data_IF_987793506981
#
_entry.id   IF_987793506981
#
_cell.length_a   1.000
_cell.length_b   1.000
_cell.length_c   1.000
_cell.angle_alpha   90.00
_cell.angle_beta   90.00
_cell.angle_gamma   90.00
#
_symmetry.space_group_name_H-M   'P 1'
#
loop_
_entity.id
_entity.type
_entity.pdbx_description
1 polymer ?
#
# COMPACT_ATOMS: atom_id res chain seq x y z
N UNK A 1 -10.26 10.23 -11.13
CA UNK A 1 -8.72 9.97 -10.55
C UNK A 1 -8.68 9.24 -9.35
N UNK A 2 -7.79 8.18 -8.65
CA UNK A 2 -7.88 7.38 -7.73
C UNK A 2 -7.12 8.34 -6.46
N UNK A 3 -7.54 8.43 -5.21
CA UNK A 3 -6.35 8.36 -4.70
C UNK A 3 -5.63 7.32 -3.78
N UNK A 4 -4.81 7.09 -3.92
CA UNK A 4 -3.74 5.86 -3.99
C UNK A 4 -2.50 5.86 -2.23
N UNK A 5 -3.27 5.35 -1.21
CA UNK A 5 -2.05 5.03 -0.66
C UNK A 5 -1.15 3.91 -0.89
N UNK A 6 0.04 4.17 -0.85
CA UNK A 6 0.91 2.74 -0.87
C UNK A 6 1.38 3.35 0.76
N UNK A 7 2.05 1.71 0.75
CA UNK A 7 2.27 1.42 2.54
C UNK A 7 3.54 2.17 2.60
N UNK A 8 4.17 2.50 3.96
CA UNK A 8 4.87 3.28 4.29
C UNK A 8 6.21 2.56 4.87
N UNK A 9 5.84 1.49 4.54
CA UNK A 9 6.33 -0.20 5.57
C UNK A 9 7.32 -0.61 4.38
N UNK A 10 8.57 -0.42 3.87
CA UNK A 10 8.91 -0.89 2.76
C UNK A 10 10.34 -0.91 3.02
N UNK A 11 10.87 -2.55 2.90
CA UNK A 11 12.21 -2.80 3.23
C UNK A 11 13.13 -2.22 2.34
N UNK A 12 12.68 -1.86 1.15
CA UNK A 12 13.90 -1.23 0.09
C UNK A 12 12.88 0.07 -0.43
N UNK A 13 13.18 1.16 -0.55
CA UNK A 13 12.91 2.54 -1.22
C UNK A 13 12.38 2.21 -2.89
N UNK A 14 13.53 2.04 -3.39
CA UNK A 14 12.67 0.89 -4.65
C UNK A 14 11.81 0.16 -5.04
N UNK A 15 11.02 -0.26 -4.34
CA UNK A 15 10.36 -1.59 -4.56
C UNK A 15 9.20 -0.04 -4.72
N UNK A 16 8.55 0.68 -3.68
CA UNK A 16 7.87 1.53 -3.07
C UNK A 16 7.98 2.97 -4.83
N UNK A 17 9.07 3.00 -5.36
CA UNK A 17 9.44 3.72 -6.69
C UNK A 17 8.57 3.32 -7.92
N UNK A 18 9.12 1.36 -7.28
CA UNK A 18 8.37 0.88 -8.86
C UNK A 18 6.95 0.99 -8.74
N UNK A 19 6.33 0.55 -7.88
CA UNK A 19 4.74 0.85 -8.15
C UNK A 19 4.48 1.92 -8.98
N UNK A 20 4.89 2.98 -8.18
CA UNK A 20 4.70 4.60 -8.95
C UNK A 20 5.25 4.16 -10.30
N UNK A 21 6.38 3.92 -10.76
CA UNK A 21 6.51 3.37 -11.99
C UNK A 21 5.39 2.24 -12.94
N UNK A 22 4.87 1.52 -11.81
CA UNK A 22 4.22 0.59 -12.89
C UNK A 22 2.48 1.33 -13.29
N UNK A 23 2.22 2.31 -12.22
CA UNK A 23 0.81 2.80 -12.62
C UNK A 23 1.11 3.70 -13.74
N UNK A 24 2.11 4.48 -13.44
CA UNK A 24 2.72 5.66 -14.57
C UNK A 24 2.24 5.11 -16.02
N UNK A 25 3.00 4.26 -16.08
CA UNK A 25 3.06 3.05 -17.26
C UNK A 25 2.07 2.82 -17.72
N UNK A 26 1.20 1.99 -17.22
CA UNK A 26 0.09 2.00 -17.35
C UNK A 26 -0.95 2.76 -17.59
N UNK A 27 -1.18 3.83 -17.23
CA UNK A 27 -1.72 5.45 -17.55
C UNK A 27 -3.10 5.57 -16.42
N UNK A 28 -2.36 5.33 -15.32
CA UNK A 28 -3.35 5.02 -14.47
C UNK A 28 -3.50 7.17 -13.53
N UNK A 29 -4.37 7.12 -13.71
CA UNK A 29 -4.47 8.94 -13.00
C UNK A 29 -4.47 8.49 -11.52
N UNK A 30 -3.60 8.99 -10.93
CA UNK A 30 -4.16 9.19 -9.25
C UNK A 30 -3.20 10.25 -8.88
N UNK A 31 -3.62 10.83 -7.27
CA UNK A 31 -3.15 11.12 -6.48
C UNK A 31 -2.21 10.50 -5.67
N UNK A 32 -1.08 10.77 -5.46
CA UNK A 32 -0.42 9.75 -4.60
C UNK A 32 -0.27 10.10 -3.09
N UNK A 33 -1.37 9.50 -2.38
CA UNK A 33 -2.23 9.72 -1.33
C UNK A 33 -1.30 9.07 -0.06
N UNK A 34 -0.18 8.72 -0.18
CA UNK A 34 0.96 8.28 0.84
C UNK A 34 1.30 9.05 1.82
N UNK A 35 1.93 8.70 3.14
CA UNK A 35 2.94 9.01 3.68
C UNK A 35 4.38 9.18 3.36
N UNK A 36 5.22 10.30 2.98
CA UNK A 36 6.29 10.03 2.07
C UNK A 36 7.48 9.20 3.38
N UNK A 37 8.35 8.22 2.76
CA UNK A 37 9.44 7.39 3.70
C UNK A 37 9.92 7.99 4.31
N UNK A 38 10.40 9.35 3.69
CA UNK A 38 11.85 10.00 3.49
C UNK A 38 11.32 11.01 4.22
N UNK A 39 10.15 11.84 4.58
CA UNK A 39 9.38 13.12 4.88
C UNK A 39 7.92 12.32 5.64
N UNK A 40 8.05 11.74 6.37
CA UNK A 40 7.21 11.21 7.42
C UNK A 40 6.45 12.34 8.07
N UNK A 41 5.26 12.58 7.63
CA UNK A 41 4.80 14.33 8.17
C UNK A 41 5.35 14.35 9.20
N UNK A 42 6.06 15.49 9.26
CA UNK A 42 7.04 16.00 10.61
C UNK A 42 6.55 15.62 12.23
N UNK A 43 6.34 14.55 12.70
CA UNK A 43 5.98 13.60 13.70
C UNK A 43 7.55 13.96 14.46
N UNK A 44 7.18 14.75 15.75
CA UNK A 44 8.61 14.50 16.70
C UNK A 44 9.04 13.35 16.76
N UNK A 45 8.88 12.33 16.19
CA UNK A 45 9.03 10.91 16.47
C UNK A 45 8.17 9.85 17.77
N UNK A 46 7.33 10.83 17.50
CA UNK A 46 5.88 9.78 18.35
C UNK A 46 5.24 8.96 17.30
N UNK A 47 5.12 7.45 17.65
CA UNK A 47 4.01 6.64 17.11
C UNK A 47 3.18 7.21 16.83
N UNK A 48 2.53 7.60 17.94
CA UNK A 48 0.76 7.70 17.82
C UNK A 48 0.36 9.11 16.81
N UNK A 49 1.64 9.77 16.15
CA UNK A 49 1.70 10.80 15.92
C UNK A 49 1.25 10.37 14.10
N UNK A 50 2.31 9.43 14.06
CA UNK A 50 2.72 9.04 12.66
C UNK A 50 0.97 8.28 12.37
N UNK A 51 1.12 6.99 13.75
CA UNK A 51 -0.08 6.84 12.88
C UNK A 51 -1.46 7.46 12.93
N UNK A 52 -1.62 8.38 13.24
CA UNK A 52 -2.87 9.27 13.27
C UNK A 52 -2.73 10.08 11.63
N UNK A 53 -1.65 10.04 11.40
CA UNK A 53 -1.17 10.30 10.06
C UNK A 53 -1.56 9.89 9.08
N UNK A 54 -1.09 8.71 9.24
CA UNK A 54 -1.25 7.56 8.44
C UNK A 54 -3.01 7.46 8.01
N UNK A 55 -3.39 7.15 9.61
CA UNK A 55 -4.77 7.01 9.62
C UNK A 55 -5.27 7.97 8.40
N UNK A 56 -5.77 9.54 8.41
CA UNK A 56 -6.06 9.91 8.07
C UNK A 56 -5.61 10.02 6.38
N UNK A 57 -4.93 9.64 5.59
CA UNK A 57 -4.25 9.58 4.55
C UNK A 57 -5.57 8.39 4.20
N UNK A 58 -5.07 7.36 5.00
CA UNK A 58 -6.32 5.55 4.76
C UNK A 58 -7.40 5.94 4.95
N UNK A 59 -8.22 7.30 5.22
CA UNK A 59 -9.09 7.27 5.85
C UNK A 59 -9.53 8.53 4.02
N UNK A 60 -8.72 8.48 3.07
CA UNK A 60 -8.97 9.33 2.60
C UNK A 60 -8.89 8.74 1.12
N UNK A 61 -8.38 7.71 0.94
CA UNK A 61 -8.01 7.06 -0.33
C UNK A 61 -8.83 6.58 -1.03
N UNK A 62 -8.76 5.99 -2.21
CA UNK A 62 -9.86 5.06 -3.06
C UNK A 62 -9.55 3.27 -2.40
N UNK A 63 -7.97 3.48 -2.62
CA UNK A 63 -7.37 1.64 -2.63
C UNK A 63 -5.95 1.73 -1.15
N UNK A 64 -5.69 0.82 -0.97
CA UNK A 64 -4.32 0.69 -0.14
C UNK A 64 -3.77 -0.48 -0.85
N UNK A 65 -2.31 -0.09 -1.44
CA UNK A 65 -1.55 -0.88 -2.02
C UNK A 65 -0.30 -1.30 -0.98
N UNK A 66 0.00 -2.78 -0.78
CA UNK A 66 0.43 -3.01 -0.01
C UNK A 66 1.72 -4.44 -0.49
N UNK A 67 2.98 -4.04 -0.22
CA UNK A 67 4.08 -5.42 -0.81
C UNK A 67 3.71 -6.81 0.03
N UNK A 68 3.32 -7.58 -0.70
CA UNK A 68 2.61 -8.66 -0.08
C UNK A 68 3.79 -10.16 0.47
N UNK A 69 4.93 -9.33 0.71
CA UNK A 69 6.01 -10.30 0.77
C UNK A 69 5.87 -10.93 2.52
N UNK A 70 7.33 -11.73 3.18
CA UNK A 70 6.91 -12.85 3.74
C UNK A 70 6.75 -11.77 5.04
N UNK A 71 7.93 -10.64 4.73
CA UNK A 71 8.32 -9.81 5.86
C UNK A 71 7.09 -8.76 6.27
N UNK A 72 6.35 -8.83 5.83
CA UNK A 72 5.00 -7.88 6.14
C UNK A 72 4.14 -8.69 7.10
N UNK A 73 4.11 -9.75 7.38
CA UNK A 73 4.00 -10.60 8.67
C UNK A 73 4.71 -10.16 10.16
N UNK A 74 5.62 -9.60 9.94
CA UNK A 74 6.58 -9.53 11.40
C UNK A 74 6.00 -7.61 11.21
N UNK A 75 5.86 -7.12 9.97
CA UNK A 75 5.66 -5.41 10.52
C UNK A 75 4.38 -4.84 11.04
N UNK A 76 4.93 -4.09 12.24
CA UNK A 76 4.03 -3.58 12.90
C UNK A 76 2.64 -2.53 12.36
N UNK A 77 3.55 -1.75 11.33
CA UNK A 77 3.14 -0.69 10.61
C UNK A 77 2.45 -1.23 9.21
N UNK A 78 2.82 -2.44 8.85
CA UNK A 78 1.58 -3.11 7.94
C UNK A 78 0.39 -3.63 8.04
N UNK A 79 0.65 -4.34 9.64
CA UNK A 79 -0.84 -4.78 10.20
C UNK A 79 -0.99 -3.73 10.71
N UNK A 80 -1.19 -1.94 11.32
CA UNK A 80 -1.63 -0.74 11.35
C UNK A 80 -2.16 -1.09 10.50
N UNK A 81 -1.89 -0.47 8.93
CA UNK A 81 -2.34 -0.40 7.58
C UNK A 81 -3.38 -0.49 7.38
N UNK A 82 -3.20 -2.26 7.24
CA UNK A 82 -4.23 -3.06 7.41
C UNK A 82 -5.53 -2.89 7.57
N UNK A 83 -5.26 -2.85 9.41
CA UNK A 83 -6.16 -2.48 10.35
C UNK A 83 -7.02 -1.36 10.14
N UNK A 84 -6.28 -0.14 9.71
CA UNK A 84 -6.73 1.01 9.60
C UNK A 84 -7.90 0.99 8.05
N UNK A 85 -7.51 0.38 6.85
CA UNK A 85 -7.95 0.10 5.76
C UNK A 85 -9.22 -0.88 5.75
N UNK A 86 -9.32 -2.19 7.13
CA UNK A 86 -10.03 -2.56 7.24
C UNK A 86 -11.70 -1.62 8.00
N UNK A 87 -11.15 -0.72 9.19
CA UNK A 87 -11.86 0.07 9.74
C UNK A 87 -12.34 1.29 9.00
N UNK A 88 -11.95 1.51 7.61
CA UNK A 88 -12.60 2.06 6.94
C UNK A 88 -13.21 2.07 5.09
N UNK A 89 -13.37 0.64 5.38
CA UNK A 89 -13.71 -0.14 4.72
C UNK A 89 -13.09 0.12 2.72
N UNK A 90 -11.83 -0.10 2.69
CA UNK A 90 -10.92 0.30 1.84
C UNK A 90 -10.18 -0.85 0.99
N UNK A 91 -10.29 -0.66 0.16
CA UNK A 91 -9.71 -2.16 -0.30
C UNK A 91 -8.16 -2.45 -0.37
N UNK A 92 -8.22 -3.74 -0.43
CA UNK A 92 -6.08 -3.24 -0.19
C UNK A 92 -5.86 -4.68 -1.71
N UNK A 93 -4.91 -3.95 -2.20
CA UNK A 93 -4.14 -4.54 -3.07
C UNK A 93 -2.71 -5.06 -2.58
N UNK A 94 -3.38 -6.21 -2.37
CA UNK A 94 -1.71 -6.79 -1.87
C UNK A 94 -1.06 -7.14 -3.21
N UNK A 95 0.73 -6.71 -3.85
CA UNK A 95 1.53 -6.95 -4.98
C UNK A 95 2.64 -7.92 -4.65
N UNK A 96 2.65 -9.15 -5.16
CA UNK A 96 3.40 -10.10 -4.98
C UNK A 96 4.76 -9.76 -5.64
N UNK A 97 5.91 -9.29 -5.05
CA UNK A 97 6.90 -9.26 -5.49
C UNK A 97 7.99 -9.97 -6.31
N UNK A 98 8.54 -9.75 -7.37
CA UNK A 98 9.14 -10.37 -8.49
C UNK A 98 9.89 -11.43 -8.07
N UNK A 99 9.75 -12.59 -8.64
CA UNK A 99 10.30 -13.84 -7.74
C UNK A 99 9.86 -14.46 -6.15
N UNK A 100 8.91 -13.98 -5.59
CA UNK A 100 8.49 -14.28 -4.29
C UNK A 100 7.85 -16.03 -4.42
N UNK A 101 8.34 -16.46 -3.78
CA UNK A 101 7.29 -18.20 -3.58
C UNK A 101 6.81 -17.64 -2.60
N UNK A 102 6.61 -17.13 -1.76
CA UNK A 102 5.64 -16.85 -0.41
C UNK A 102 5.37 -15.62 -0.09
N UNK A 103 4.08 -15.30 -0.21
CA UNK A 103 3.01 -14.61 0.12
C UNK A 103 3.09 -14.20 1.67
N UNK A 104 2.80 -12.81 2.23
CA UNK A 104 2.37 -12.98 3.90
C UNK A 104 1.12 -13.38 4.01
N UNK A 105 0.82 -14.72 4.59
CA UNK A 105 -0.20 -14.79 5.03
C UNK A 105 -1.30 -12.96 5.78
N UNK A 106 -0.78 -12.32 6.58
CA UNK A 106 -1.61 -11.31 6.93
C UNK A 106 -2.32 -10.66 6.11
N UNK A 107 -1.35 -10.02 4.84
CA UNK A 107 -1.32 -9.30 3.56
C UNK A 107 -2.83 -10.19 2.53
N UNK A 108 -2.59 -11.64 2.59
CA UNK A 108 -3.61 -12.31 1.67
C UNK A 108 -4.96 -12.34 2.30
N UNK A 109 -4.65 -12.78 3.87
CA UNK A 109 -6.03 -12.78 4.42
C UNK A 109 -6.81 -11.39 4.22
N UNK A 110 -6.22 -10.13 4.27
CA UNK A 110 -6.59 -8.86 3.88
C UNK A 110 -7.28 -8.36 3.06
N UNK A 111 -6.20 -8.56 1.64
CA UNK A 111 -5.94 -7.96 0.60
C UNK A 111 -7.63 -8.26 -0.39
N UNK A 112 -8.36 -7.84 -0.76
CA UNK A 112 -9.30 -7.71 -2.13
C UNK A 112 -8.96 -8.43 -3.07
N UNK A 113 -7.34 -8.24 -3.23
CA UNK A 113 -6.65 -8.93 -4.66
C UNK A 113 -5.27 -9.17 -4.28
N UNK A 114 -4.73 -10.29 -4.63
CA UNK A 114 -3.36 -10.28 -5.09
C UNK A 114 -2.62 -10.26 -6.11
N UNK A 115 -1.73 -9.12 -6.57
CA UNK A 115 -1.30 -9.09 -7.89
C UNK A 115 0.07 -9.49 -7.86
N UNK A 116 0.60 -9.73 -9.40
CA UNK A 116 2.08 -9.81 -9.87
C UNK A 116 2.46 -8.85 -10.03
N UNK A 117 3.83 -8.76 -9.95
CA UNK A 117 4.99 -7.77 -10.38
C UNK A 117 4.79 -6.98 -11.55
N UNK A 118 3.62 -6.36 -11.86
CA UNK A 118 4.51 -6.08 -13.37
C UNK A 118 2.33 -5.18 -13.55
N UNK A 119 2.75 -3.90 -14.70
CA UNK A 119 2.23 -2.64 -14.30
C UNK A 119 1.08 -2.89 -14.73
N UNK A 120 0.72 -4.02 -15.94
CA UNK A 120 -0.96 -4.48 -16.25
C UNK A 120 -1.59 -4.95 -15.05
N UNK A 121 -1.03 -6.05 -14.14
CA UNK A 121 -1.75 -6.48 -12.97
C UNK A 121 -1.88 -5.60 -11.95
N UNK A 122 -1.17 -4.51 -11.47
CA UNK A 122 -1.60 -3.71 -10.92
C UNK A 122 -2.31 -2.81 -11.17
N UNK A 123 -2.07 -2.20 -12.46
CA UNK A 123 -3.48 -0.96 -12.75
C UNK A 123 -4.38 -1.47 -12.91
N UNK A 124 -5.07 -2.84 -13.62
CA UNK A 124 -6.18 -3.37 -13.68
C UNK A 124 -6.59 -3.91 -12.03
N UNK A 125 -5.87 -3.96 -11.38
CA UNK A 125 -6.31 -4.41 -9.62
C UNK A 125 -7.03 -3.13 -9.22
N UNK A 126 -6.01 -1.57 -9.38
CA UNK A 126 -6.64 -0.36 -9.10
C UNK A 126 -8.29 -0.18 -10.06
N UNK A 127 -8.14 -0.56 -11.35
CA UNK A 127 -9.52 -0.21 -12.04
C UNK A 127 -10.65 -1.34 -11.46
N UNK A 128 -10.01 -2.08 -11.30
CA UNK A 128 -11.34 -2.79 -10.63
C UNK A 128 -11.85 -2.89 -9.23
N UNK A 129 -10.93 -2.40 -8.29
CA UNK A 129 -11.09 -2.61 -6.94
C UNK A 129 -11.49 -1.07 -6.12
N UNK A 130 -10.56 -0.04 -6.78
CA UNK A 130 -10.06 1.05 -6.06
C UNK A 130 -12.17 2.04 -5.63
N UNK A 131 -11.79 2.25 -5.20
CA UNK A 131 -13.21 3.15 -4.64
C UNK A 131 -13.46 4.63 -5.58
#
# INVERSE_FOLDING_TARGET
>A
MYRIFISHSWNYANQYNKILDFLDNGGVKYYNHSVPKDDPVHTNGSDKELEDAIEAKVKGCSCVIILAGVYASYSKWIQKEIAMAQKHNKPIIGVKYWGAIRISSVVDDAASVITNWNSDSVCNAVRMYAL
#
